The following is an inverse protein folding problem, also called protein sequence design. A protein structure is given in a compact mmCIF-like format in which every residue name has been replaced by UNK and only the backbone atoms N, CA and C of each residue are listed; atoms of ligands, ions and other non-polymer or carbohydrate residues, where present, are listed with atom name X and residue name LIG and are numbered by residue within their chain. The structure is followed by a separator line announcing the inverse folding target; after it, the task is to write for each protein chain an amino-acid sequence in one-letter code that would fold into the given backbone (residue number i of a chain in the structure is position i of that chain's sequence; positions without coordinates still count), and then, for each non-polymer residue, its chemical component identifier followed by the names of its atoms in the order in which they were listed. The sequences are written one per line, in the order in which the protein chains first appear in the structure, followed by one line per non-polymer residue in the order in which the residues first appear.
data_IF_003392253835
#
_entry.id   IF_003392253835
#
_cell.length_a   1.000
_cell.length_b   1.000
_cell.length_c   1.000
_cell.angle_alpha   90.00
_cell.angle_beta   90.00
_cell.angle_gamma   90.00
#
_symmetry.space_group_name_H-M   'P 1'
#
loop_
_entity.id
_entity.type
_entity.pdbx_description
1 polymer ?
#
# COMPACT_ATOMS: atom_id res chain seq x y z
N UNK A 1 11.44 -1.79 -11.13
CA UNK A 1 10.20 -0.27 -11.23
C UNK A 1 9.86 -0.42 -9.78
N UNK A 2 9.08 0.78 -9.57
CA UNK A 2 8.25 1.44 -8.70
C UNK A 2 6.91 1.04 -8.12
N UNK A 3 6.77 0.29 -7.02
CA UNK A 3 4.94 -0.02 -6.65
C UNK A 3 4.99 1.57 -5.50
N UNK A 4 3.91 2.25 -6.14
CA UNK A 4 3.39 3.11 -4.77
C UNK A 4 1.99 3.03 -4.92
N UNK A 5 1.48 2.82 -3.79
CA UNK A 5 -0.12 3.01 -2.75
C UNK A 5 -0.18 4.10 -2.19
N UNK A 6 -0.66 5.43 -2.74
CA UNK A 6 -0.62 6.62 -2.10
C UNK A 6 -1.79 6.49 -0.55
N UNK A 7 -2.29 6.04 -0.80
CA UNK A 7 -3.56 5.61 0.47
C UNK A 7 -2.54 5.72 1.93
N UNK A 8 -2.00 4.34 1.90
CA UNK A 8 -1.49 4.03 2.92
C UNK A 8 0.13 4.08 3.03
N UNK A 9 1.32 5.39 2.14
CA UNK A 9 2.29 5.92 2.30
C UNK A 9 3.03 4.77 1.77
N UNK A 10 2.94 4.22 0.55
CA UNK A 10 4.07 3.34 0.07
C UNK A 10 4.54 3.78 -1.09
N UNK A 11 5.94 3.55 -1.29
CA UNK A 11 6.86 3.81 -2.32
C UNK A 11 7.61 2.52 -2.19
N UNK A 12 7.73 1.92 -3.17
CA UNK A 12 8.59 0.48 -2.74
C UNK A 12 9.34 0.35 -4.23
N UNK A 13 10.29 0.09 -3.82
CA UNK A 13 11.41 -0.56 -5.43
C UNK A 13 10.56 -2.17 -5.54
N UNK A 14 10.30 -2.61 -7.05
CA UNK A 14 9.82 -3.62 -7.19
C UNK A 14 11.35 -4.28 -7.82
N UNK A 15 11.70 -5.57 -7.28
CA UNK A 15 12.74 -6.50 -7.62
C UNK A 15 12.02 -7.61 -8.50
N UNK A 16 12.60 -8.49 -9.13
CA UNK A 16 12.15 -9.10 -10.17
C UNK A 16 12.02 -10.86 -9.63
N UNK A 17 13.49 -11.08 -8.54
CA UNK A 17 13.29 -12.06 -7.56
C UNK A 17 12.47 -12.03 -5.94
N UNK A 18 12.31 -12.76 -5.22
CA UNK A 18 11.87 -13.07 -4.23
C UNK A 18 12.72 -13.60 -3.16
N UNK A 19 13.68 -13.03 -2.47
CA UNK A 19 14.44 -13.26 -1.83
C UNK A 19 14.20 -12.71 -0.16
N UNK A 20 15.18 -13.05 0.71
CA UNK A 20 14.86 -12.71 1.85
C UNK A 20 15.60 -11.25 2.10
N UNK A 21 16.19 -11.37 1.45
CA UNK A 21 17.45 -9.99 1.60
C UNK A 21 16.54 -9.03 0.66
N UNK A 22 15.77 -9.38 -0.39
CA UNK A 22 14.69 -8.14 -1.14
C UNK A 22 13.39 -7.90 -0.51
N UNK A 23 13.20 -8.63 0.28
CA UNK A 23 11.44 -8.69 0.81
C UNK A 23 11.88 -7.79 2.01
N UNK A 24 12.96 -7.86 2.76
CA UNK A 24 12.96 -6.44 3.26
C UNK A 24 13.40 -5.26 3.21
N UNK A 25 13.81 -5.23 1.48
CA UNK A 25 13.88 -3.16 1.25
C UNK A 25 13.19 -3.33 -0.24
N UNK A 26 11.84 -4.10 -0.39
CA UNK A 26 10.68 -3.86 -1.03
C UNK A 26 10.26 -4.50 -1.75
N UNK A 27 9.09 -4.58 -2.35
CA UNK A 27 8.01 -5.47 -3.19
C UNK A 27 8.88 -6.50 -4.35
N UNK A 28 8.97 -7.63 -4.36
CA UNK A 28 8.95 -8.77 -4.95
C UNK A 28 8.14 -9.60 -5.85
N UNK A 29 9.10 -9.69 -7.24
CA UNK A 29 7.96 -10.18 -7.94
C UNK A 29 7.98 -11.88 -7.82
N UNK A 30 6.82 -12.51 -7.54
CA UNK A 30 6.41 -13.75 -6.95
C UNK A 30 6.77 -14.84 -8.60
N UNK A 31 7.71 -15.85 -8.05
CA UNK A 31 8.28 -16.12 -9.79
C UNK A 31 6.59 -17.65 -9.92
N UNK A 32 6.92 -17.44 -11.59
CA UNK A 32 5.86 -17.87 -12.05
C UNK A 32 4.87 -16.97 -12.63
N UNK A 33 4.63 -16.35 -12.05
CA UNK A 33 3.43 -14.95 -12.45
C UNK A 33 3.63 -13.92 -13.51
N UNK A 34 2.98 -13.58 -13.87
CA UNK A 34 3.56 -12.36 -14.94
C UNK A 34 4.24 -11.39 -14.82
N UNK A 35 5.25 -10.59 -15.33
CA UNK A 35 5.22 -9.35 -15.64
C UNK A 35 4.81 -8.22 -14.82
N UNK A 36 5.52 -7.55 -13.95
CA UNK A 36 4.22 -6.36 -13.84
C UNK A 36 4.02 -5.35 -15.00
N UNK A 37 4.13 -5.39 -16.10
CA UNK A 37 4.25 -4.49 -17.15
C UNK A 37 2.80 -4.22 -18.01
N UNK A 38 2.05 -4.74 -17.57
CA UNK A 38 0.22 -5.27 -17.88
C UNK A 38 0.39 -5.50 -19.58
N UNK A 39 -1.13 -5.92 -19.95
CA UNK A 39 -1.74 -6.32 -21.31
C UNK A 39 -2.58 -7.58 -20.76
N UNK A 40 -3.05 -8.00 -21.65
CA UNK A 40 -4.45 -8.62 -21.75
C UNK A 40 -3.82 -10.06 -21.06
N UNK A 41 -4.83 -10.77 -20.20
CA UNK A 41 -4.39 -12.01 -20.20
C UNK A 41 -3.34 -12.20 -18.97
N UNK A 42 -3.06 -11.44 -18.42
CA UNK A 42 -1.96 -11.20 -16.90
C UNK A 42 -2.68 -10.80 -15.64
N UNK A 43 -1.10 -11.74 -15.19
CA UNK A 43 -1.54 -11.86 -13.55
C UNK A 43 -0.54 -11.24 -12.91
N UNK A 44 0.36 -10.22 -12.37
CA UNK A 44 1.39 -10.42 -11.85
C UNK A 44 1.16 -10.37 -10.25
N UNK A 45 1.86 -11.10 -9.77
CA UNK A 45 2.21 -11.13 -8.05
C UNK A 45 3.08 -10.59 -7.64
N UNK A 46 3.34 -9.31 -6.61
CA UNK A 46 4.20 -8.37 -5.95
C UNK A 46 3.89 -8.60 -4.43
N UNK A 47 5.13 -9.38 -4.20
CA UNK A 47 5.21 -9.69 -2.76
C UNK A 47 6.05 -8.94 -1.40
N UNK A 48 6.05 -8.56 -0.46
CA UNK A 48 6.79 -7.81 0.67
C UNK A 48 6.15 -8.19 1.98
N UNK A 49 6.87 -7.40 2.99
CA UNK A 49 6.97 -8.25 4.00
C UNK A 49 5.68 -7.17 4.83
N UNK A 50 5.51 -8.13 6.22
CA UNK A 50 4.54 -7.27 6.99
C UNK A 50 5.12 -7.01 8.28
N UNK A 51 5.00 -6.10 9.26
CA UNK A 51 5.59 -6.06 10.41
C UNK A 51 7.43 -5.82 10.59
N UNK A 52 8.37 -5.72 9.59
CA UNK A 52 9.49 -5.28 9.98
C UNK A 52 10.20 -4.07 10.65
N UNK A 53 11.08 -4.53 11.86
CA UNK A 53 10.95 -3.14 12.51
C UNK A 53 11.59 -2.29 11.83
N UNK A 54 11.99 -2.73 10.51
CA UNK A 54 13.06 -1.51 10.01
C UNK A 54 12.33 -0.93 9.10
N UNK A 55 11.20 -1.38 8.51
CA UNK A 55 10.42 -0.84 7.10
C UNK A 55 9.06 -1.20 7.41
N UNK A 56 8.18 -0.40 7.05
CA UNK A 56 6.90 -0.40 6.79
C UNK A 56 6.43 -1.32 5.98
N UNK A 57 7.07 -1.49 4.60
CA UNK A 57 6.80 -2.00 3.47
C UNK A 57 5.21 -2.10 3.59
N UNK A 58 4.16 -3.58 3.42
CA UNK A 58 3.08 -4.28 3.39
C UNK A 58 2.30 -4.09 4.77
N UNK A 59 2.85 -3.70 5.89
CA UNK A 59 2.50 -3.28 7.20
C UNK A 59 1.17 -2.59 7.19
N UNK A 60 0.66 -1.89 6.21
CA UNK A 60 -0.17 -1.30 6.53
C UNK A 60 -1.61 -1.66 5.16
N UNK A 61 -1.15 -2.57 4.19
CA UNK A 61 -1.79 -2.97 3.02
C UNK A 61 -3.26 -3.24 3.56
N UNK A 62 -3.62 -4.24 4.65
CA UNK A 62 -5.13 -4.10 5.01
C UNK A 62 -5.83 -3.19 5.70
N UNK A 63 -5.24 -1.87 4.99
CA UNK A 63 -5.99 -0.88 5.02
C UNK A 63 -6.67 -0.27 3.93
N UNK A 64 -6.01 -0.60 2.59
CA UNK A 64 -7.05 -1.06 1.33
C UNK A 64 -8.26 -1.37 1.57
N UNK A 65 -9.02 -0.82 0.88
CA UNK A 65 -10.25 -0.83 0.41
C UNK A 65 -10.45 -0.92 -0.97
N UNK A 66 -11.33 -2.01 -1.42
CA UNK A 66 -12.12 -1.93 -3.12
C UNK A 66 -12.68 -0.35 -3.35
N UNK A 67 -11.90 -0.22 -4.24
CA UNK A 67 -11.86 0.97 -5.30
C UNK A 67 -10.53 1.66 -4.94
N UNK A 68 -9.85 1.81 -4.06
CA UNK A 68 -8.67 2.39 -3.62
C UNK A 68 -7.92 2.11 -4.99
N UNK A 69 -6.58 2.54 -4.86
CA UNK A 69 -5.99 2.47 -6.51
C UNK A 69 -4.23 2.83 -6.07
N UNK A 70 -3.42 1.86 -6.50
CA UNK A 70 -2.09 1.77 -6.89
C UNK A 70 -1.30 1.52 -8.15
N UNK A 71 -0.08 2.33 -8.31
CA UNK A 71 0.23 2.51 -9.62
C UNK A 71 1.63 1.79 -9.65
N UNK A 72 1.93 1.72 -10.42
CA UNK A 72 3.27 0.73 -10.94
C UNK A 72 4.25 1.89 -12.09
N UNK A 73 5.54 1.87 -11.90
CA UNK A 73 6.19 2.75 -12.42
C UNK A 73 7.35 1.83 -13.05
N UNK A 74 7.14 1.76 -14.30
CA UNK A 74 8.37 0.64 -15.22
C UNK A 74 8.66 1.40 -16.29
N UNK A 75 9.98 1.88 -16.85
CA UNK A 75 10.64 2.11 -17.76
C UNK A 75 9.87 3.70 -18.45
N UNK A 76 9.59 4.74 -16.59
CA UNK A 76 8.93 5.58 -17.17
C UNK A 76 7.37 5.73 -17.58
N UNK A 77 7.01 4.47 -17.89
CA UNK A 77 5.42 4.79 -17.54
C UNK A 77 4.71 4.40 -16.46
N UNK A 78 3.73 4.89 -16.39
CA UNK A 78 2.81 4.80 -15.43
C UNK A 78 1.38 3.60 -15.77
N UNK A 79 1.11 2.73 -14.53
CA UNK A 79 0.44 1.70 -14.95
C UNK A 79 -0.32 1.70 -13.69
N UNK A 80 -1.72 1.88 -13.92
CA UNK A 80 -2.92 2.48 -12.66
C UNK A 80 -3.96 1.02 -12.37
N UNK A 81 -3.71 0.73 -11.01
CA UNK A 81 -4.82 -0.44 -10.86
C UNK A 81 -5.96 -0.08 -9.78
N UNK A 82 -6.90 -0.59 -10.17
CA UNK A 82 -7.99 -0.25 -9.34
C UNK A 82 -8.42 -1.61 -8.23
N UNK A 83 -8.76 -1.68 -7.28
CA UNK A 83 -7.97 -2.62 -5.82
C UNK A 83 -10.02 -3.02 -6.41
N UNK A 84 -10.11 -4.32 -6.94
CA UNK A 84 -11.26 -4.91 -7.04
C UNK A 84 -11.70 -6.13 -6.26
N UNK A 85 -10.71 -7.08 -5.69
CA UNK A 85 -10.88 -8.14 -4.48
C UNK A 85 -9.74 -7.93 -3.48
N UNK A 86 -10.59 -8.09 -2.28
CA UNK A 86 -9.31 -8.62 -1.03
C UNK A 86 -9.20 -10.09 -0.33
N UNK A 87 -8.55 -10.83 -0.09
CA UNK A 87 -9.17 -11.69 0.10
C UNK A 87 -7.95 -12.41 1.21
N UNK A 88 -8.45 -13.11 2.17
CA UNK A 88 -7.76 -14.40 2.78
C UNK A 88 -7.69 -15.13 2.90
N UNK A 89 -6.53 -16.29 2.75
CA UNK A 89 -6.09 -17.34 2.11
C UNK A 89 -5.16 -17.97 2.99
N UNK A 90 -5.08 -19.45 2.69
CA UNK A 90 -4.49 -20.08 3.53
C UNK A 90 -2.88 -19.84 2.27
N UNK A 91 -1.62 -20.36 2.88
CA UNK A 91 -0.19 -19.98 2.02
C UNK A 91 -0.43 -21.27 0.66
N UNK A 92 -1.06 -22.27 1.17
CA UNK A 92 -0.93 -23.05 0.01
C UNK A 92 -2.35 -22.57 -0.84
N UNK A 93 -3.23 -21.94 -0.68
CA UNK A 93 -4.62 -21.36 -1.39
C UNK A 93 -3.60 -20.86 -2.79
N UNK A 94 -3.51 -20.69 -3.79
CA UNK A 94 -3.04 -20.02 -4.83
C UNK A 94 -4.16 -20.11 -6.02
N UNK A 95 -5.38 -20.14 -5.98
CA UNK A 95 -6.56 -20.24 -6.98
C UNK A 95 -6.82 -18.84 -7.40
N UNK A 96 -6.61 -17.75 -6.80
CA UNK A 96 -6.95 -16.67 -6.69
C UNK A 96 -5.84 -15.77 -7.57
N UNK A 97 -4.75 -16.69 -7.54
CA UNK A 97 -3.29 -15.69 -7.94
C UNK A 97 -3.32 -16.58 -9.83
N UNK A 98 -4.69 -17.38 -10.22
CA UNK A 98 -4.15 -17.53 -11.56
C UNK A 98 -4.67 -16.42 -12.52
N UNK A 99 -4.06 -16.73 -13.77
CA UNK A 99 -4.66 -15.48 -15.14
C UNK A 99 -5.70 -15.57 -14.93
N UNK A 100 -6.37 -14.54 -15.52
CA UNK A 100 -7.95 -14.58 -16.00
C UNK A 100 -7.99 -14.25 -17.48
N UNK A 101 -8.82 -15.34 -18.77
CA UNK A 101 -8.67 -14.56 -19.79
C UNK A 101 -9.13 -13.54 -20.02
N UNK A 102 -8.68 -12.11 -20.84
CA UNK A 102 -8.50 -10.83 -21.33
C UNK A 102 -8.85 -10.02 -19.82
N UNK A 103 -7.89 -10.42 -19.12
CA UNK A 103 -7.75 -9.33 -17.64
C UNK A 103 -6.54 -8.58 -17.76
N UNK A 104 -6.06 -8.36 -17.27
CA UNK A 104 -4.99 -6.94 -16.63
C UNK A 104 -5.28 -7.13 -15.02
N UNK A 105 -4.17 -8.49 -14.39
CA UNK A 105 -4.40 -7.81 -12.65
C UNK A 105 -2.80 -7.62 -12.25
N UNK A 106 -2.90 -7.52 -11.24
CA UNK A 106 -1.82 -7.34 -9.97
C UNK A 106 -2.55 -7.54 -8.57
N UNK A 107 -1.76 -8.75 -8.20
CA UNK A 107 -2.18 -9.19 -6.77
C UNK A 107 -1.05 -8.27 -5.74
N UNK A 108 -1.18 -7.27 -5.07
CA UNK A 108 -0.42 -7.25 -3.74
C UNK A 108 -0.73 -8.42 -2.55
N UNK A 109 0.87 -9.25 -2.07
CA UNK A 109 0.26 -10.31 -1.57
C UNK A 109 1.20 -10.12 -0.12
N UNK A 110 0.49 -10.22 1.34
CA UNK A 110 1.57 -10.14 2.28
C UNK A 110 1.15 -10.98 3.28
N UNK A 111 2.01 -11.55 4.32
CA UNK A 111 1.27 -12.32 5.36
C UNK A 111 0.59 -11.73 6.48
N UNK A 112 -0.70 -12.42 7.19
CA UNK A 112 -1.36 -11.62 7.83
C UNK A 112 -2.06 -12.74 8.69
N UNK A 113 -2.73 -12.96 9.80
CA UNK A 113 -2.87 -11.88 10.58
C UNK A 113 -1.32 -11.14 11.15
N UNK A 114 -1.10 -9.74 11.68
CA UNK A 114 -0.08 -9.04 12.46
C UNK A 114 0.52 -10.68 13.52
N UNK A 115 2.39 -10.28 13.27
CA UNK A 115 2.78 -11.11 13.93
C UNK A 115 2.88 -12.92 13.79
N UNK A 116 1.43 -12.89 13.55
CA UNK A 116 1.12 -14.50 13.40
C UNK A 116 1.55 -15.29 11.81
N UNK A 117 0.97 -14.48 10.77
CA UNK A 117 1.47 -14.85 10.03
C UNK A 117 1.29 -16.26 9.07
N UNK A 118 0.04 -16.91 9.80
CA UNK A 118 -0.56 -18.03 9.36
C UNK A 118 -0.98 -18.21 7.90
N UNK A 119 -1.68 -17.14 7.59
CA UNK A 119 -2.59 -16.68 6.36
C UNK A 119 -1.69 -15.83 5.69
N UNK A 120 -2.06 -15.40 3.84
CA UNK A 120 -1.92 -14.52 2.79
C UNK A 120 -3.10 -13.39 2.89
N UNK A 121 -2.99 -12.02 2.97
CA UNK A 121 -3.49 -11.35 2.48
C UNK A 121 -3.20 -10.53 1.05
N UNK A 122 -4.62 -11.24 -0.22
CA UNK A 122 -4.48 -10.82 -1.27
C UNK A 122 -5.11 -9.61 -1.35
N UNK A 123 -4.46 -8.46 -1.86
CA UNK A 123 -5.27 -6.93 -2.50
C UNK A 123 -5.16 -7.13 -4.35
N UNK A 124 -6.08 -7.44 -4.77
CA UNK A 124 -6.00 -7.50 -6.26
C UNK A 124 -6.77 -6.02 -6.29
N UNK A 125 -5.78 -6.01 -7.58
CA UNK A 125 -6.31 -4.88 -8.50
C UNK A 125 -6.15 -5.10 -10.25
N UNK A 126 -7.63 -4.82 -11.13
CA UNK A 126 -7.78 -4.59 -12.26
C UNK A 126 -7.32 -3.08 -12.81
N UNK A 127 -6.17 -3.43 -14.00
CA UNK A 127 -6.35 -2.12 -14.61
C UNK A 127 -7.14 -1.27 -15.53
N UNK A 128 -7.02 -0.02 -14.88
CA UNK A 128 -7.42 1.15 -15.41
C UNK A 128 -6.56 2.05 -16.21
N UNK A 129 -7.52 2.49 -17.52
CA UNK A 129 -6.68 3.63 -18.26
C UNK A 129 -6.76 5.21 -17.25
N UNK A 130 -5.32 6.35 -17.38
CA UNK A 130 -5.53 6.80 -16.48
C UNK A 130 -4.62 7.86 -17.01
N UNK A 131 -5.05 9.39 -17.01
CA UNK A 131 -4.28 9.99 -17.90
C UNK A 131 -2.83 10.34 -16.80
N UNK A 132 -1.41 10.67 -17.19
CA UNK A 132 -0.65 10.74 -16.37
C UNK A 132 -1.03 11.97 -15.08
N UNK A 133 -1.57 12.52 -15.78
CA UNK A 133 -1.50 14.21 -14.77
C UNK A 133 -2.86 14.07 -13.75
N UNK A 134 -3.87 12.91 -13.77
CA UNK A 134 -4.86 12.41 -12.69
C UNK A 134 -3.88 11.34 -11.68
N UNK A 135 -2.78 10.72 -12.34
CA UNK A 135 -2.26 9.82 -11.63
C UNK A 135 -1.42 11.06 -10.42
N UNK A 136 -0.95 12.15 -11.05
CA UNK A 136 -0.05 13.49 -10.35
C UNK A 136 -1.05 13.53 -9.02
N UNK A 137 -2.12 14.33 -9.78
CA UNK A 137 -3.19 14.82 -8.74
C UNK A 137 -3.82 13.78 -8.01
N UNK A 138 -3.36 12.48 -7.95
CA UNK A 138 -4.21 12.03 -7.07
C UNK A 138 -3.26 11.93 -5.87
N UNK A 139 -2.15 11.96 -6.64
CA UNK A 139 -0.59 11.47 -5.18
C UNK A 139 -1.20 12.71 -4.75
N UNK A 140 -1.29 14.47 -5.34
CA UNK A 140 -0.83 15.75 -4.51
C UNK A 140 -2.54 15.74 -3.69
N UNK A 141 -3.51 14.93 -3.92
CA UNK A 141 -4.61 15.22 -3.18
C UNK A 141 -4.22 14.52 -1.79
N UNK A 142 -3.62 13.19 -1.92
CA UNK A 142 -3.44 12.22 -0.66
C UNK A 142 -2.58 12.89 0.21
N UNK A 143 -1.74 13.75 -0.42
CA UNK A 143 -0.63 14.33 0.26
C UNK A 143 -0.66 15.89 0.97
N UNK A 144 -1.90 16.35 0.25
CA UNK A 144 -2.71 17.89 0.70
C UNK A 144 -3.40 17.31 1.96
N UNK A 145 -4.46 15.79 2.09
CA UNK A 145 -4.89 15.94 2.87
C UNK A 145 -4.46 15.11 3.96
N UNK A 146 -3.06 14.96 3.85
CA UNK A 146 -2.35 14.64 5.04
C UNK A 146 -1.76 15.58 5.89
N UNK A 147 -1.09 16.48 5.12
CA UNK A 147 -0.69 17.62 5.17
C UNK A 147 -2.22 18.57 6.55
N UNK A 148 -3.24 19.09 5.77
CA UNK A 148 -4.12 19.46 6.45
C UNK A 148 -4.57 18.62 8.00
N UNK A 149 -4.62 17.28 7.52
CA UNK A 149 -4.93 16.31 9.40
C UNK A 149 -3.68 16.86 10.05
N UNK A 150 -3.19 17.18 9.59
CA UNK A 150 -2.12 16.74 10.57
C UNK A 150 -1.66 18.16 11.54
N UNK A 151 -2.22 19.48 10.69
CA UNK A 151 -2.15 20.83 11.18
C UNK A 151 -3.23 20.70 11.99
N UNK A 152 -4.71 20.29 11.86
CA UNK A 152 -5.73 19.61 12.48
C UNK A 152 -5.43 19.27 14.09
N UNK A 153 -4.79 18.19 14.00
CA UNK A 153 -4.79 17.47 15.18
C UNK A 153 -3.17 18.09 15.79
N UNK A 154 -1.91 18.78 15.60
CA UNK A 154 -1.22 19.83 16.46
C UNK A 154 -2.04 21.06 16.73
N UNK A 155 -2.66 21.49 15.96
CA UNK A 155 -3.61 22.72 16.82
C UNK A 155 -4.28 22.19 17.93
N UNK A 156 -5.06 21.23 17.86
CA UNK A 156 -5.81 20.75 18.82
C UNK A 156 -5.15 20.66 20.05
N UNK A 157 -3.81 19.32 20.10
CA UNK A 157 -2.86 19.04 20.82
C UNK A 157 -2.57 20.67 21.77
N UNK A 158 -2.25 21.68 20.47
CA UNK A 158 -1.57 22.97 21.32
C UNK A 158 -2.88 23.59 22.26
N UNK A 159 -4.33 23.72 21.81
CA UNK A 159 -5.02 24.17 22.40
C UNK A 159 -5.19 23.48 23.63
N UNK A 160 -5.58 22.40 23.78
CA UNK A 160 -5.22 21.30 25.22
C UNK A 160 -3.65 21.55 25.50
N UNK A 161 -2.99 21.87 25.43
CA UNK A 161 -1.48 21.65 26.46
C UNK A 161 -1.76 23.51 27.06
N UNK A 162 -1.94 24.52 26.29
CA UNK A 162 -2.69 25.92 26.79
C UNK A 162 -3.86 25.49 28.08
N UNK A 163 -4.88 25.00 28.11
CA UNK A 163 -5.86 24.92 28.37
C UNK A 163 -5.21 24.30 30.00
N UNK A 164 -4.17 23.30 30.06
CA UNK A 164 -3.49 22.46 30.80
C UNK A 164 -2.50 22.94 31.70
N UNK A 165 -1.23 24.24 31.00
CA UNK A 165 -0.86 24.81 31.46
C UNK A 165 -1.82 26.30 32.58
N UNK A 166 -2.57 26.35 31.73
CA UNK A 166 -3.44 27.64 32.51
C UNK A 166 -4.30 26.80 33.65
N UNK A 167 -4.83 25.74 34.18
CA UNK A 167 -5.15 25.16 34.85
C UNK A 167 -4.25 24.62 36.13
N UNK A 168 -3.02 24.65 36.02
CA UNK A 168 -1.64 23.91 36.15
C UNK A 168 -1.43 25.51 37.16
N UNK A 169 -1.11 26.66 36.35
CA UNK A 169 -0.92 27.61 36.55
C UNK A 169 -2.03 28.45 38.12
N UNK A 170 -3.56 28.34 37.88
CA UNK A 170 -4.37 28.46 38.59
C UNK A 170 -4.16 27.45 40.24
N UNK A 171 -4.03 26.01 39.71
CA UNK A 171 -3.56 25.01 41.26
C UNK A 171 -2.03 25.37 42.10
N UNK A 172 -1.50 25.67 41.31
CA UNK A 172 0.56 26.27 41.97
C UNK A 172 -0.10 27.82 42.78
N UNK A 173 -0.63 28.42 42.40
CA UNK A 173 -0.87 29.87 42.75
C UNK A 173 -2.12 29.48 43.99
N UNK A 174 -2.84 29.00 44.32
CA UNK A 174 -3.86 28.34 45.96
C UNK A 174 -3.09 27.41 46.81
#
# INVERSE_FOLDING_TARGET
GILTIPKINVNLPIFDQTTMKLLEKGACLLEGTSYPIGGKSTHAVLSSHRGLSQAKLFTNLPQLKIKDHFYIEINGQYLAYQVDQIKTVEPTETEALQIQEDQDLVTLVTCTPYMINSHRLLVRGHRIVVEPEEIKESLEKVKQAKCTAFLLVSGLIGVLLLLFLVILIKFLKK
#
